data_IF_281177496358
#
_entry.id   IF_281177496358
#
_cell.length_a   1.000
_cell.length_b   1.000
_cell.length_c   1.000
_cell.angle_alpha   90.00
_cell.angle_beta   90.00
_cell.angle_gamma   90.00
#
_symmetry.space_group_name_H-M   'P 1'
#
loop_
_entity.id
_entity.type
_entity.pdbx_description
1 polymer ?
#
# COMPACT_ATOMS: atom_id res chain seq x y z
N UNK A 1 -45.72 1.91 -19.78
CA UNK A 1 -45.55 2.83 -18.62
C UNK A 1 -44.68 1.97 -17.66
N UNK A 2 -45.60 0.27 -17.08
CA UNK A 2 -44.78 -0.80 -16.61
C UNK A 2 -43.47 -1.02 -16.52
N UNK A 3 -42.98 -1.10 -17.93
CA UNK A 3 -41.85 -1.67 -17.95
C UNK A 3 -40.37 -1.25 -17.75
N UNK A 4 -40.69 -0.10 -17.86
CA UNK A 4 -39.25 1.12 -16.68
C UNK A 4 -38.99 1.17 -15.99
N UNK A 5 -40.17 1.06 -14.86
CA UNK A 5 -39.51 0.92 -13.57
C UNK A 5 -39.35 -0.21 -12.94
N UNK A 6 -39.99 -0.95 -13.48
CA UNK A 6 -39.05 -2.42 -13.09
C UNK A 6 -37.73 -2.82 -13.52
N UNK A 7 -37.28 -2.01 -14.56
CA UNK A 7 -36.16 -2.55 -15.23
C UNK A 7 -35.02 -1.33 -14.32
N UNK A 8 -35.85 0.04 -13.67
CA UNK A 8 -34.95 0.78 -13.01
C UNK A 8 -34.44 0.42 -11.62
N UNK A 9 -35.68 -0.58 -11.01
CA UNK A 9 -35.81 -0.67 -9.63
C UNK A 9 -34.53 -2.26 -9.77
N UNK A 10 -35.04 -2.96 -10.53
CA UNK A 10 -33.12 -3.90 -10.67
C UNK A 10 -32.25 -3.42 -10.70
N UNK A 11 -31.57 -2.59 -11.49
CA UNK A 11 -30.86 -1.23 -11.73
C UNK A 11 -30.27 -1.00 -10.40
N UNK A 12 -31.06 -0.50 -9.54
CA UNK A 12 -30.49 0.49 -8.56
C UNK A 12 -30.69 -0.46 -7.44
N UNK A 13 -31.22 -1.48 -7.20
CA UNK A 13 -30.73 -3.18 -6.51
C UNK A 13 -29.30 -3.62 -6.87
N UNK A 14 -29.01 -3.50 -7.95
CA UNK A 14 -27.94 -3.79 -8.27
C UNK A 14 -26.44 -3.14 -8.50
N UNK A 15 -26.75 -2.03 -8.68
CA UNK A 15 -25.97 -0.80 -8.24
C UNK A 15 -25.35 -1.06 -6.08
N UNK A 16 -26.53 -0.68 -5.44
CA UNK A 16 -26.22 -0.96 -3.86
C UNK A 16 -25.45 -2.04 -3.97
N UNK A 17 -26.03 -3.07 -4.47
CA UNK A 17 -24.90 -4.72 -4.12
C UNK A 17 -23.55 -4.27 -4.22
N UNK A 18 -23.88 -3.82 -5.48
CA UNK A 18 -22.44 -3.92 -6.59
C UNK A 18 -21.46 -2.35 -5.30
N UNK A 19 -21.99 -1.57 -4.55
CA UNK A 19 -21.09 -0.70 -3.65
C UNK A 19 -21.67 -1.01 -2.83
N UNK A 20 -21.93 -2.09 -2.06
CA UNK A 20 -21.59 -2.41 -0.60
C UNK A 20 -20.94 -3.58 -0.76
N UNK A 21 -20.66 -4.10 -1.80
CA UNK A 21 -19.71 -5.20 -2.14
C UNK A 21 -18.25 -4.92 -1.83
N UNK A 22 -18.17 -3.74 -2.41
CA UNK A 22 -17.09 -2.59 -2.61
C UNK A 22 -16.44 -2.39 -1.13
N UNK A 23 -17.95 -2.12 -0.80
CA UNK A 23 -17.36 -1.33 1.24
C UNK A 23 -16.67 -2.28 1.63
N UNK A 24 -17.69 -3.15 1.60
CA UNK A 24 -16.91 -4.85 2.82
C UNK A 24 -15.68 -5.16 1.93
N UNK A 25 -15.40 -5.27 1.16
CA UNK A 25 -13.83 -5.63 0.51
C UNK A 25 -13.10 -4.59 0.92
N UNK A 26 -13.41 -2.98 1.21
CA UNK A 26 -12.62 -2.32 1.94
C UNK A 26 -12.13 -2.25 3.21
N UNK A 27 -13.35 -2.58 4.28
CA UNK A 27 -13.30 -2.92 5.13
C UNK A 27 -12.45 -3.89 5.33
N UNK A 28 -12.78 -4.70 5.12
CA UNK A 28 -12.29 -6.35 5.53
C UNK A 28 -10.55 -5.94 5.25
N UNK A 29 -10.07 -5.10 4.41
CA UNK A 29 -8.49 -5.30 3.94
C UNK A 29 -8.11 -3.98 4.77
N UNK A 30 -8.89 -3.02 5.07
CA UNK A 30 -8.44 -1.60 5.45
C UNK A 30 -8.74 -1.32 6.68
N UNK A 31 -10.12 -1.99 7.20
CA UNK A 31 -10.87 -1.25 8.26
C UNK A 31 -10.22 -1.38 9.37
N UNK A 32 -9.31 -2.40 10.26
CA UNK A 32 -8.41 -2.42 11.19
C UNK A 32 -7.61 -1.19 11.24
N UNK A 33 -6.80 -0.64 9.83
CA UNK A 33 -5.27 0.14 9.62
C UNK A 33 -6.21 1.40 9.53
N UNK A 34 -7.82 1.69 9.09
CA UNK A 34 -8.01 3.50 9.06
C UNK A 34 -7.63 3.77 10.04
N UNK A 35 -7.00 3.78 11.97
CA UNK A 35 -7.08 4.30 13.12
C UNK A 35 -5.44 3.77 13.12
N UNK A 36 -4.95 3.19 12.49
CA UNK A 36 -3.44 3.44 12.55
C UNK A 36 -2.44 4.40 12.45
N UNK A 37 -2.56 5.02 11.49
CA UNK A 37 -2.15 6.09 10.78
C UNK A 37 -2.62 7.37 10.05
N UNK A 38 -2.29 8.00 10.78
CA UNK A 38 -2.82 9.45 10.32
C UNK A 38 -2.74 10.33 8.97
N UNK A 39 -2.48 9.44 8.09
CA UNK A 39 -2.51 9.86 7.28
C UNK A 39 -2.86 8.80 6.01
N UNK A 40 -3.59 7.36 6.59
CA UNK A 40 -4.30 6.49 5.81
C UNK A 40 -4.92 6.60 4.23
N UNK A 41 -5.53 7.87 4.33
CA UNK A 41 -5.73 8.12 2.74
C UNK A 41 -4.57 8.32 1.81
N UNK A 42 -3.83 8.70 2.18
CA UNK A 42 -2.15 8.73 1.21
C UNK A 42 -2.10 7.54 1.29
N UNK A 43 -2.46 6.35 2.34
CA UNK A 43 -1.69 4.98 1.76
C UNK A 43 -2.70 4.04 1.28
N UNK A 44 -3.99 4.30 1.33
CA UNK A 44 -5.13 3.71 0.56
C UNK A 44 -5.04 4.15 -0.59
N UNK A 45 -4.50 5.34 -1.04
CA UNK A 45 -4.22 6.20 -2.21
C UNK A 45 -2.95 5.14 -3.23
N UNK A 46 -1.96 4.91 -2.30
CA UNK A 46 -0.94 4.20 -2.45
C UNK A 46 -1.39 2.90 -3.02
N UNK A 47 -2.09 2.42 -2.36
CA UNK A 47 -2.63 1.10 -2.59
C UNK A 47 -2.96 0.59 -3.72
N UNK A 48 -3.91 1.43 -4.10
CA UNK A 48 -4.79 1.60 -5.29
C UNK A 48 -3.84 1.96 -6.67
N UNK A 49 -2.98 2.81 -6.60
CA UNK A 49 -1.56 3.15 -7.71
C UNK A 49 -0.96 1.32 -7.70
N UNK A 50 -0.85 0.98 -6.72
CA UNK A 50 0.13 -0.42 -7.01
C UNK A 50 -0.85 -1.52 -7.07
N UNK A 51 -2.56 -1.46 -7.55
CA UNK A 51 -2.88 -2.46 -7.75
C UNK A 51 -3.21 -2.10 -9.62
N UNK A 52 -3.60 -0.69 -9.79
CA UNK A 52 -3.36 -0.54 -11.14
C UNK A 52 -2.39 -0.80 -11.66
N UNK A 53 -1.10 -0.27 -11.48
CA UNK A 53 -0.01 0.00 -12.05
C UNK A 53 0.76 -1.69 -11.61
N UNK A 54 0.32 -2.71 -11.34
CA UNK A 54 0.63 -4.44 -10.66
C UNK A 54 1.79 -4.32 -10.36
N UNK A 55 2.46 -2.91 -9.53
CA UNK A 55 3.54 -2.49 -8.79
C UNK A 55 3.71 -3.24 -7.29
N UNK A 56 5.01 -3.70 -7.16
CA UNK A 56 4.85 -4.42 -5.84
C UNK A 56 5.33 -3.13 -4.38
N UNK A 57 5.64 -2.15 -5.16
CA UNK A 57 6.48 -0.68 -4.39
C UNK A 57 5.96 0.22 -5.23
N UNK A 58 5.38 1.05 -3.98
CA UNK A 58 5.41 2.72 -4.04
C UNK A 58 5.32 3.58 -2.81
N UNK A 59 5.94 4.65 -4.06
CA UNK A 59 5.90 5.64 -2.61
C UNK A 59 5.11 6.35 -1.81
N UNK A 60 4.42 6.47 -0.54
CA UNK A 60 3.17 7.25 -0.18
C UNK A 60 3.38 8.37 -0.39
N UNK A 61 2.04 9.32 -0.61
CA UNK A 61 2.15 10.66 -1.00
C UNK A 61 3.11 11.51 -1.78
N UNK A 62 3.87 10.57 -2.72
CA UNK A 62 5.34 11.49 -3.38
C UNK A 62 6.45 11.57 -2.50
N UNK A 63 6.43 10.52 -1.10
CA UNK A 63 7.40 11.16 -0.33
C UNK A 63 8.72 10.01 -0.08
N UNK A 64 10.15 10.11 -0.95
CA UNK A 64 10.95 9.18 -1.62
C UNK A 64 11.36 8.74 -0.26
N UNK A 65 11.18 8.91 1.01
CA UNK A 65 11.36 8.28 2.13
C UNK A 65 10.62 6.83 2.74
N UNK A 66 9.45 7.09 1.90
CA UNK A 66 8.31 6.45 2.56
C UNK A 66 7.70 5.82 1.70
N UNK A 67 7.42 3.99 1.95
CA UNK A 67 6.86 3.16 0.74
C UNK A 67 5.90 2.65 1.20
N UNK A 68 5.02 2.27 0.62
CA UNK A 68 4.32 0.80 0.70
C UNK A 68 4.47 -0.33 -0.10
N UNK A 69 4.93 -1.28 0.34
CA UNK A 69 4.94 -2.73 -0.15
C UNK A 69 4.50 -3.76 0.35
N UNK A 70 4.38 -4.30 -0.44
CA UNK A 70 3.66 -5.87 -0.73
C UNK A 70 4.17 -7.01 0.34
N UNK A 71 5.63 -7.15 0.33
CA UNK A 71 6.79 -8.16 0.66
C UNK A 71 7.95 -7.11 1.03
N UNK A 72 8.29 -7.26 1.92
CA UNK A 72 9.66 -6.85 1.96
C UNK A 72 11.00 -6.94 1.14
N UNK A 73 10.57 -7.87 0.33
CA UNK A 73 11.66 -8.10 -0.92
C UNK A 73 11.02 -7.31 -1.89
N UNK A 74 10.26 -6.59 -1.87
CA UNK A 74 10.06 -5.36 -3.00
C UNK A 74 10.72 -4.14 -2.87
N UNK A 75 11.02 -3.87 -1.23
CA UNK A 75 12.06 -2.53 -0.61
C UNK A 75 13.13 -2.77 -1.01
N UNK A 76 13.55 -4.37 -0.95
CA UNK A 76 15.03 -4.66 -1.33
C UNK A 76 15.16 -4.39 -2.48
N UNK A 77 14.54 -5.04 -3.75
CA UNK A 77 14.79 -4.67 -5.01
C UNK A 77 14.76 -3.50 -5.54
N UNK A 78 13.89 -2.83 -4.92
CA UNK A 78 13.92 -1.38 -5.04
C UNK A 78 15.03 -0.94 -4.96
N UNK A 79 15.70 -0.91 -3.87
CA UNK A 79 16.81 -0.04 -3.60
C UNK A 79 18.45 -0.88 -3.97
N UNK A 80 17.92 -2.45 -4.06
CA UNK A 80 19.20 -2.87 -5.41
C UNK A 80 19.27 -2.69 -6.87
N UNK A 81 18.15 -1.91 -7.05
CA UNK A 81 18.03 -1.46 -8.43
C UNK A 81 18.65 0.02 -8.35
N UNK A 82 19.01 0.79 -7.08
CA UNK A 82 19.74 1.97 -6.61
C UNK A 82 21.02 1.81 -6.91
N UNK A 83 21.42 0.70 -6.59
CA UNK A 83 23.23 -0.03 -5.91
C UNK A 83 23.06 0.55 -4.63
N UNK A 84 22.08 -0.10 -3.87
CA UNK A 84 22.21 -0.17 -2.37
C UNK A 84 22.08 -1.98 -2.39
N UNK A 85 23.25 -1.95 -0.98
CA UNK A 85 23.40 -3.60 -1.00
C UNK A 85 22.92 -3.84 0.51
N UNK A 86 21.95 -4.83 0.41
CA UNK A 86 21.34 -5.25 1.35
C UNK A 86 22.84 -5.59 2.82
N UNK A 87 22.67 -5.51 3.77
CA UNK A 87 23.35 -5.79 5.01
C UNK A 87 22.62 -6.88 5.93
N UNK A 88 21.84 -6.54 6.51
CA UNK A 88 20.74 -7.41 7.75
C UNK A 88 20.02 -6.61 7.82
N UNK A 89 19.14 -7.44 8.90
CA UNK A 89 17.67 -7.53 9.01
C UNK A 89 18.08 -7.82 10.79
N UNK A 90 17.26 -6.60 11.65
CA UNK A 90 16.78 -6.96 12.50
C UNK A 90 15.74 -6.40 13.71
N UNK A 91 15.26 -7.07 14.44
CA UNK A 91 13.95 -6.27 15.08
C UNK A 91 12.92 -5.60 14.05
N UNK A 92 12.68 -5.61 12.46
CA UNK A 92 11.90 -4.81 11.81
C UNK A 92 12.44 -3.54 10.99
N UNK A 93 14.29 -3.49 11.25
CA UNK A 93 14.94 -2.83 10.96
C UNK A 93 15.72 -3.36 9.73
N UNK A 94 15.88 -2.66 8.57
CA UNK A 94 16.46 -3.04 7.72
C UNK A 94 17.94 -2.30 7.36
N UNK A 95 18.69 -2.92 7.07
CA UNK A 95 20.29 -1.96 6.73
C UNK A 95 20.81 -2.57 5.38
N UNK A 96 21.25 -1.37 4.84
CA UNK A 96 21.74 -1.11 3.09
C UNK A 96 23.39 -0.36 3.22
N UNK A 97 24.07 -0.73 2.09
CA UNK A 97 24.97 0.01 2.07
C UNK A 97 25.26 0.54 0.81
N UNK A 98 26.23 1.70 0.73
CA UNK A 98 26.54 1.89 -0.85
C UNK A 98 27.39 2.70 -0.31
N UNK A 99 28.53 1.88 -1.30
CA UNK A 99 30.40 2.56 -0.72
C UNK A 99 30.44 3.21 0.57
N UNK A 100 30.28 4.13 1.06
CA UNK A 100 31.26 4.39 2.79
C UNK A 100 29.64 4.79 3.16
N UNK A 101 28.43 4.74 2.20
CA UNK A 101 27.23 5.46 3.01
C UNK A 101 26.28 4.29 3.60
N UNK A 102 25.18 4.19 4.42
CA UNK A 102 24.56 3.46 4.90
C UNK A 102 23.01 3.86 5.17
N UNK A 103 22.15 3.32 4.91
CA UNK A 103 20.84 2.94 4.64
C UNK A 103 19.94 2.75 5.50
N UNK A 104 19.11 3.04 6.60
CA UNK A 104 18.22 2.00 7.52
C UNK A 104 16.69 2.09 6.99
N UNK A 105 15.75 0.86 6.93
CA UNK A 105 14.83 1.02 6.75
C UNK A 105 13.81 0.36 8.01
N UNK A 106 12.94 1.36 8.64
CA UNK A 106 12.11 0.35 9.43
C UNK A 106 10.81 -0.01 8.81
N UNK A 107 10.40 -0.83 8.72
CA UNK A 107 9.06 -1.72 8.44
C UNK A 107 8.09 -2.04 9.22
N UNK A 108 6.80 -1.67 9.17
CA UNK A 108 5.84 -2.27 10.09
C UNK A 108 4.93 -2.78 9.01
N UNK A 109 4.33 -3.75 9.82
CA UNK A 109 2.50 -4.36 9.15
C UNK A 109 1.56 -3.02 9.20
N UNK A 110 1.12 -2.72 8.19
CA UNK A 110 -0.18 -2.31 8.21
C UNK A 110 -1.61 -2.74 7.94
N UNK A 111 -1.54 -3.53 7.07
CA UNK A 111 -2.46 -4.39 6.73
C UNK A 111 -2.13 -5.83 6.44
N UNK A 112 -2.84 -6.90 6.19
CA UNK A 112 -2.16 -8.03 6.05
C UNK A 112 -1.47 -8.44 4.82
N UNK A 113 -1.66 -7.77 3.88
CA UNK A 113 -1.45 -7.53 2.83
C UNK A 113 -0.51 -6.07 2.37
N UNK A 114 0.34 -5.20 3.23
CA UNK A 114 1.48 -4.32 3.03
C UNK A 114 1.32 -4.01 4.29
N UNK A 115 2.85 -3.55 4.25
CA UNK A 115 3.93 -2.99 4.82
C UNK A 115 4.17 -1.30 4.92
N UNK A 116 4.12 -0.49 5.40
CA UNK A 116 4.94 0.64 5.25
C UNK A 116 6.04 0.74 5.57
N UNK A 117 7.42 1.30 4.83
CA UNK A 117 8.89 1.18 5.55
C UNK A 117 8.56 2.40 4.81
N UNK A 118 9.62 3.14 6.50
CA UNK A 118 10.16 4.10 6.48
C UNK A 118 11.58 4.19 6.32
N UNK A 119 12.23 5.36 5.62
CA UNK A 119 13.82 5.08 5.51
C UNK A 119 14.04 6.82 6.50
N UNK A 120 15.24 5.89 6.85
CA UNK A 120 16.22 7.06 7.71
C UNK A 120 16.50 8.31 6.69
N UNK A 121 16.75 8.42 5.98
CA UNK A 121 17.20 9.22 4.66
C UNK A 121 17.13 8.85 2.97
N UNK A 122 16.65 9.83 2.09
CA UNK A 122 16.59 9.62 1.14
C UNK A 122 17.45 8.82 -0.03
N UNK A 123 17.23 8.02 -0.32
CA UNK A 123 18.28 6.73 -1.19
C UNK A 123 18.86 7.39 -2.54
#
# INVERSE_FOLDING_TARGET
MKSRTSLITKATGLIALFCGAIALIFLFNFGSALTQEPDTLNIIKAAMQMQFNQTKITAIAGNKQRFLVRKLSGLKLHLEQQGWIFVEQIAGLTFYRKRTERLSAKCRSYTRNYLICNLDRIP
#
